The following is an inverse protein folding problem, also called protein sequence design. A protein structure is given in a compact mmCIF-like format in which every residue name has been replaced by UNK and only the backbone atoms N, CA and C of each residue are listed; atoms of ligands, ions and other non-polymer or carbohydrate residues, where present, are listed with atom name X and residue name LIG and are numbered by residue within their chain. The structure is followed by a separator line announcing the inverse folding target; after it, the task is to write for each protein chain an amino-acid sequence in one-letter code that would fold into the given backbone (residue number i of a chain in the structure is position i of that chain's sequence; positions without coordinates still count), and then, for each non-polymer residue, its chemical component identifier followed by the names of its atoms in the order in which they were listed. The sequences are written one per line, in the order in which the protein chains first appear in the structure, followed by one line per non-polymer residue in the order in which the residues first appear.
data_IF_725670897060
#
_entry.id   IF_725670897060
#
_cell.length_a   1.000
_cell.length_b   1.000
_cell.length_c   1.000
_cell.angle_alpha   90.00
_cell.angle_beta   90.00
_cell.angle_gamma   90.00
#
_symmetry.space_group_name_H-M   'P 1'
#
loop_
_entity.id
_entity.type
_entity.pdbx_description
1 polymer ?
#
# COMPACT_ATOMS: atom_id res chain seq x y z
N UNK A 1 19.70 21.20 2.27
CA UNK A 1 19.93 20.46 3.53
C UNK A 1 19.00 21.10 4.53
N UNK A 2 18.95 20.32 5.50
CA UNK A 2 18.24 20.83 6.68
C UNK A 2 18.89 19.88 8.05
N UNK A 3 19.81 21.20 8.77
CA UNK A 3 20.74 20.87 9.68
C UNK A 3 20.25 21.27 10.94
N UNK A 4 18.53 21.74 11.10
CA UNK A 4 17.68 21.83 11.96
C UNK A 4 17.10 20.67 12.83
N UNK A 5 17.21 19.75 12.21
CA UNK A 5 16.90 18.11 12.79
C UNK A 5 17.73 17.39 12.66
N UNK A 6 18.56 16.58 13.53
CA UNK A 6 19.87 15.54 13.20
C UNK A 6 18.86 14.62 12.85
N UNK A 7 18.13 14.18 11.93
CA UNK A 7 17.51 13.21 11.97
C UNK A 7 17.61 12.68 10.23
N UNK A 8 18.08 11.58 10.05
CA UNK A 8 17.99 11.14 8.33
C UNK A 8 16.78 10.20 7.90
N UNK A 9 15.95 10.44 7.31
CA UNK A 9 14.85 9.44 6.32
C UNK A 9 15.41 8.81 4.79
N UNK A 10 15.67 7.30 5.38
CA UNK A 10 15.71 6.05 4.37
C UNK A 10 14.64 5.83 3.61
N UNK A 11 14.45 6.06 2.35
CA UNK A 11 13.03 5.35 1.83
C UNK A 11 13.79 5.00 0.65
N UNK A 12 13.58 3.26 0.62
CA UNK A 12 13.88 2.28 -0.67
C UNK A 12 12.81 1.93 -1.24
N UNK A 13 12.42 2.30 -2.35
CA UNK A 13 10.98 1.76 -3.19
C UNK A 13 11.57 1.12 -4.45
N UNK A 14 10.35 -0.72 -4.19
CA UNK A 14 10.76 -0.99 -5.20
C UNK A 14 9.45 -1.41 -6.37
N UNK A 15 9.83 -1.04 -7.59
CA UNK A 15 8.43 -0.81 -8.46
C UNK A 15 7.77 -2.21 -8.55
N UNK A 16 7.26 -2.58 -7.89
CA UNK A 16 6.45 -3.75 -7.45
C UNK A 16 5.98 -3.67 -6.59
N UNK A 17 4.21 -4.14 -6.47
CA UNK A 17 3.44 -4.68 -5.75
C UNK A 17 2.34 -5.22 -5.66
N UNK A 18 1.14 -4.98 -5.17
CA UNK A 18 -0.10 -5.96 -5.45
C UNK A 18 -0.48 -6.39 -7.25
N UNK A 19 -0.16 -5.39 -8.25
CA UNK A 19 -0.46 -5.19 -9.31
C UNK A 19 0.88 -6.25 -10.20
N UNK A 20 1.59 -6.72 -9.20
CA UNK A 20 2.65 -7.87 -10.18
C UNK A 20 2.39 -9.13 -9.14
N UNK A 21 1.65 -9.31 -8.64
CA UNK A 21 1.05 -10.57 -7.88
C UNK A 21 0.70 -11.57 -9.11
N UNK A 22 1.16 -12.83 -8.92
CA UNK A 22 0.57 -14.01 -10.02
C UNK A 22 -0.24 -13.79 -10.06
N UNK A 23 -1.58 -14.33 -11.06
CA UNK A 23 -2.87 -14.50 -10.67
C UNK A 23 -3.76 -15.56 -9.50
N UNK A 24 -2.78 -16.51 -9.28
CA UNK A 24 -3.43 -17.14 -8.29
C UNK A 24 -2.50 -17.46 -7.06
N UNK A 25 -2.15 -15.98 -6.55
CA UNK A 25 -1.12 -15.86 -5.44
C UNK A 25 -1.42 -14.63 -5.39
N UNK A 26 -2.44 -14.33 -5.54
CA UNK A 26 -2.99 -13.05 -4.70
C UNK A 26 -2.26 -12.41 -3.51
N UNK A 27 -2.10 -10.88 -2.54
CA UNK A 27 -1.28 -10.88 -1.44
C UNK A 27 -0.02 -11.37 -1.63
N UNK A 28 0.65 -12.26 -2.60
CA UNK A 28 2.13 -12.49 -2.16
C UNK A 28 3.19 -11.46 -2.24
N UNK A 29 2.93 -9.64 -2.83
CA UNK A 29 3.51 -8.80 -2.26
C UNK A 29 3.42 -8.16 -1.48
N UNK A 30 2.25 -7.92 -0.85
CA UNK A 30 1.92 -7.64 0.35
C UNK A 30 2.54 -8.62 1.34
N UNK A 31 2.43 -9.85 1.46
CA UNK A 31 2.71 -10.65 2.76
C UNK A 31 4.41 -10.31 2.49
N UNK A 32 4.96 -10.32 1.17
CA UNK A 32 6.62 -10.29 1.02
C UNK A 32 7.55 -8.90 1.62
N UNK A 33 6.83 -8.24 1.32
CA UNK A 33 6.52 -6.54 2.15
C UNK A 33 6.73 -6.65 3.88
N UNK A 34 5.12 -7.54 4.29
CA UNK A 34 5.37 -7.80 5.52
C UNK A 34 6.46 -8.33 6.37
N UNK A 35 6.99 -9.21 5.57
CA UNK A 35 8.09 -10.35 6.32
C UNK A 35 9.59 -9.32 6.32
N UNK A 36 9.53 -8.95 4.91
CA UNK A 36 11.28 -8.29 5.00
C UNK A 36 11.53 -7.77 6.60
N UNK A 37 10.80 -7.31 7.31
CA UNK A 37 11.55 -6.77 9.13
C UNK A 37 11.18 -7.79 9.96
N UNK A 38 11.53 -9.16 9.56
CA UNK A 38 10.79 -10.10 10.23
C UNK A 38 12.10 -11.32 10.26
N UNK A 39 13.20 -10.76 9.84
CA UNK A 39 14.70 -11.40 9.91
C UNK A 39 15.29 -11.28 8.66
N UNK A 40 16.51 -11.43 8.72
CA UNK A 40 17.50 -11.67 7.49
C UNK A 40 18.56 -12.50 7.86
N UNK A 41 19.28 -12.79 6.37
CA UNK A 41 20.71 -14.20 6.67
C UNK A 41 21.10 -14.02 7.82
N UNK A 42 21.37 -12.46 8.40
CA UNK A 42 22.39 -12.01 9.62
C UNK A 42 21.98 -11.76 11.10
N UNK A 43 20.27 -11.50 11.05
CA UNK A 43 19.71 -10.95 11.99
C UNK A 43 17.73 -11.57 11.59
N UNK A 44 17.97 -11.79 13.47
CA UNK A 44 16.89 -12.49 13.31
C UNK A 44 15.42 -11.27 13.80
N UNK A 45 14.41 -11.06 13.86
CA UNK A 45 13.16 -10.49 14.05
C UNK A 45 13.56 -9.13 15.40
N UNK A 46 13.69 -10.25 16.32
CA UNK A 46 13.89 -9.35 17.55
C UNK A 46 15.34 -8.53 17.40
N UNK A 47 16.16 -9.21 17.04
CA UNK A 47 17.30 -9.07 16.83
C UNK A 47 17.64 -7.30 15.63
N UNK A 48 16.40 -7.11 14.93
CA UNK A 48 16.13 -5.99 14.13
C UNK A 48 15.33 -5.14 14.83
N UNK A 49 13.92 -5.62 15.79
CA UNK A 49 13.73 -4.53 16.58
C UNK A 49 14.16 -3.80 17.48
N UNK A 50 15.30 -4.46 18.27
CA UNK A 50 16.36 -4.23 19.12
C UNK A 50 16.87 -2.77 18.73
N UNK A 51 17.93 -3.54 17.90
CA UNK A 51 18.82 -2.86 17.06
C UNK A 51 18.38 -1.26 16.61
N UNK A 52 16.95 -1.50 16.25
CA UNK A 52 16.37 -0.29 15.28
C UNK A 52 16.01 0.68 16.82
N UNK A 53 15.42 0.49 17.87
CA UNK A 53 15.06 0.46 19.29
C UNK A 53 16.01 1.09 19.86
N UNK A 54 17.32 0.44 19.87
CA UNK A 54 18.25 1.30 20.84
C UNK A 54 18.68 2.21 20.25
N UNK A 55 18.77 2.76 19.09
CA UNK A 55 19.19 4.00 18.38
C UNK A 55 18.30 4.91 18.03
N UNK A 56 17.06 4.79 18.95
CA UNK A 56 15.95 5.20 18.73
C UNK A 56 15.03 5.99 17.33
N UNK A 57 15.37 4.67 16.60
CA UNK A 57 15.41 4.49 14.78
C UNK A 57 13.38 4.66 14.92
N UNK A 58 13.34 4.44 13.41
CA UNK A 58 11.68 3.84 12.88
C UNK A 58 12.27 3.02 12.06
N UNK A 59 11.31 1.96 11.86
CA UNK A 59 11.70 0.36 10.71
C UNK A 59 10.12 0.11 9.78
N UNK A 60 9.83 1.15 9.08
CA UNK A 60 8.61 0.83 8.38
C UNK A 60 8.70 -0.14 6.93
N UNK A 61 7.90 -1.38 7.16
CA UNK A 61 8.27 -2.06 5.64
C UNK A 61 6.63 -2.73 5.34
N UNK A 62 6.67 -2.60 3.91
CA UNK A 62 5.23 -2.78 3.78
C UNK A 62 5.61 -2.81 1.79
N UNK A 63 3.89 -3.40 1.51
CA UNK A 63 3.77 -3.48 -0.10
C UNK A 63 2.99 -2.62 -0.11
N UNK A 64 2.36 -1.45 -1.81
CA UNK A 64 1.13 -1.14 -1.85
C UNK A 64 0.72 -1.83 -3.13
N UNK A 65 -0.08 -0.99 -3.73
CA UNK A 65 -0.61 -2.06 -5.27
C UNK A 65 0.43 -1.80 -6.15
N UNK A 66 0.97 -0.86 -6.49
CA UNK A 66 2.68 -0.38 -7.18
C UNK A 66 3.57 -0.76 -7.21
N UNK A 67 3.57 -0.69 -5.86
CA UNK A 67 5.49 -0.83 -5.37
C UNK A 67 5.26 -1.35 -3.72
N UNK A 68 6.59 -1.63 -3.34
CA UNK A 68 6.88 -1.79 -2.03
C UNK A 68 7.75 -1.44 -1.42
N UNK A 69 8.39 -1.45 -0.19
CA UNK A 69 8.95 -0.25 0.15
C UNK A 69 9.48 -0.59 1.42
N UNK A 70 10.94 -0.34 1.86
CA UNK A 70 11.52 -0.18 3.02
C UNK A 70 11.94 1.24 3.67
N UNK A 71 11.47 2.00 4.83
CA UNK A 71 11.27 2.93 4.89
C UNK A 71 12.55 3.09 6.53
N UNK A 72 13.87 3.93 6.81
CA UNK A 72 14.21 3.58 8.00
C UNK A 72 14.65 5.54 8.55
N UNK A 73 14.68 5.35 9.42
CA UNK A 73 14.40 6.66 9.80
C UNK A 73 15.39 6.88 11.46
N UNK A 74 16.58 7.62 11.38
CA UNK A 74 17.47 8.02 12.25
C UNK A 74 17.99 8.76 12.61
N UNK A 75 18.70 8.73 13.76
CA UNK A 75 19.11 9.89 13.76
C UNK A 75 20.56 10.25 12.84
N UNK A 76 20.73 11.51 12.66
CA UNK A 76 22.42 11.74 11.80
C UNK A 76 23.15 10.66 12.15
N UNK A 77 23.58 10.49 13.61
CA UNK A 77 24.59 10.03 14.33
C UNK A 77 24.36 8.46 14.07
N UNK A 78 23.71 7.83 13.69
CA UNK A 78 23.42 6.68 13.17
C UNK A 78 23.04 6.32 11.96
N UNK A 79 23.77 7.16 10.93
CA UNK A 79 22.90 6.60 9.25
C UNK A 79 23.73 5.77 9.21
N UNK A 80 24.93 5.79 9.37
CA UNK A 80 25.57 4.26 8.57
C UNK A 80 24.81 2.66 8.95
N UNK A 81 24.35 3.01 10.25
CA UNK A 81 23.61 1.55 10.85
C UNK A 81 22.23 1.98 9.98
N UNK A 82 21.56 3.31 9.83
CA UNK A 82 20.55 2.65 8.76
C UNK A 82 20.48 2.54 7.49
N UNK A 83 21.39 2.35 6.64
CA UNK A 83 21.89 2.71 5.46
C UNK A 83 22.00 0.87 5.15
N UNK A 84 22.59 0.17 6.36
CA UNK A 84 23.53 -0.91 6.37
C UNK A 84 21.73 -1.64 6.85
N UNK A 85 21.14 -1.39 7.59
CA UNK A 85 19.97 -1.92 7.83
C UNK A 85 18.88 -2.23 6.54
N UNK A 86 18.69 -0.81 5.89
CA UNK A 86 17.76 -0.66 4.93
C UNK A 86 18.26 -2.07 3.79
N UNK A 87 19.79 -2.05 3.17
CA UNK A 87 20.19 -2.97 2.19
C UNK A 87 20.24 -4.09 3.12
N UNK A 88 20.57 -4.93 4.00
CA UNK A 88 20.11 -5.94 5.07
C UNK A 88 19.04 -6.04 4.71
N UNK A 89 18.15 -5.67 5.22
CA UNK A 89 16.27 -5.99 4.68
C UNK A 89 16.10 -6.18 3.43
N UNK A 90 16.62 -5.63 2.26
CA UNK A 90 16.11 -5.64 0.98
C UNK A 90 16.46 -6.21 0.69
N UNK A 91 18.18 -7.15 1.05
CA UNK A 91 18.27 -7.95 -0.15
C UNK A 91 18.62 -9.27 0.34
N UNK A 92 18.37 -9.32 2.00
CA UNK A 92 19.09 -10.86 2.19
C UNK A 92 17.58 -11.13 3.64
N UNK A 93 16.17 -10.83 2.95
CA UNK A 93 15.43 -11.37 4.16
C UNK A 93 15.28 -12.92 4.03
N UNK A 94 15.07 -13.65 4.87
CA UNK A 94 15.42 -14.78 5.68
C UNK A 94 14.27 -15.59 5.29
N UNK A 95 12.95 -15.61 5.27
CA UNK A 95 11.64 -15.61 4.84
C UNK A 95 11.48 -17.02 5.89
N UNK A 96 11.75 -16.85 7.37
CA UNK A 96 12.01 -18.03 8.29
C UNK A 96 10.40 -18.36 8.56
N UNK A 97 10.29 -19.74 8.35
CA UNK A 97 8.90 -20.49 8.53
C UNK A 97 8.28 -19.75 9.32
N UNK A 98 8.68 -19.68 10.62
CA UNK A 98 7.73 -19.43 11.91
C UNK A 98 7.59 -17.97 11.70
N UNK A 99 8.11 -17.00 10.91
CA UNK A 99 7.34 -15.98 10.68
C UNK A 99 6.54 -15.94 9.76
N UNK A 100 6.48 -16.76 8.78
CA UNK A 100 5.75 -16.81 7.95
C UNK A 100 4.58 -17.16 7.97
N UNK A 101 4.13 -18.24 8.97
CA UNK A 101 3.33 -18.71 9.82
C UNK A 101 2.41 -17.84 11.33
N UNK A 102 3.49 -17.04 11.72
CA UNK A 102 3.07 -15.86 12.37
C UNK A 102 2.16 -14.48 11.79
N UNK A 103 3.04 -14.22 10.60
CA UNK A 103 2.35 -12.91 10.24
C UNK A 103 1.19 -13.62 8.96
N UNK A 104 1.06 -15.11 8.49
CA UNK A 104 -0.45 -15.44 8.07
C UNK A 104 -1.35 -15.09 8.78
N UNK A 105 -1.34 -16.12 10.34
CA UNK A 105 -2.21 -16.05 11.04
C UNK A 105 -2.66 -14.07 11.65
N UNK A 106 -2.08 -13.67 11.09
CA UNK A 106 -1.97 -11.98 11.79
C UNK A 106 -2.47 -11.40 10.45
N UNK A 107 -2.60 -11.57 8.84
CA UNK A 107 -3.17 -10.98 7.78
C UNK A 107 -4.49 -11.55 7.90
N UNK A 108 -4.89 -12.97 8.02
CA UNK A 108 -5.72 -13.51 8.29
C UNK A 108 -6.80 -13.44 9.37
N UNK A 109 -6.16 -12.54 10.36
CA UNK A 109 -7.68 -12.60 11.49
C UNK A 109 -7.52 -11.06 11.08
N UNK A 110 -6.95 -10.01 10.39
CA UNK A 110 -7.27 -8.67 9.74
C UNK A 110 -8.12 -8.87 9.03
N UNK A 111 -8.01 -9.54 7.76
CA UNK A 111 -8.89 -10.10 6.76
C UNK A 111 -10.46 -10.38 7.68
N UNK A 112 -10.32 -11.38 8.36
CA UNK A 112 -11.55 -11.33 8.85
C UNK A 112 -12.56 -10.46 9.43
N UNK A 113 -11.50 -9.48 10.46
CA UNK A 113 -11.90 -8.62 11.20
C UNK A 113 -12.52 -7.35 10.07
N UNK A 114 -11.83 -7.55 8.83
CA UNK A 114 -12.07 -6.18 7.88
C UNK A 114 -13.75 -6.46 6.97
N UNK A 115 -14.11 -7.97 7.05
CA UNK A 115 -14.91 -8.98 6.17
C UNK A 115 -16.27 -8.19 7.30
N UNK A 116 -16.04 -7.70 8.99
CA UNK A 116 -17.13 -7.42 9.58
C UNK A 116 -17.94 -5.79 9.21
N UNK A 117 -16.89 -4.78 8.75
CA UNK A 117 -17.21 -3.94 8.45
C UNK A 117 -17.92 -3.98 6.95
N UNK A 118 -19.06 -3.11 6.92
CA UNK A 118 -19.99 -2.79 5.73
C UNK A 118 -18.73 -1.74 4.86
N UNK A 119 -17.93 -0.81 5.29
CA UNK A 119 -17.27 -0.02 4.61
C UNK A 119 -16.08 -0.55 3.86
N UNK A 120 -15.49 -1.29 4.20
CA UNK A 120 -14.36 -2.51 3.30
C UNK A 120 -15.79 -3.08 2.50
N UNK A 121 -16.05 -4.15 2.58
CA UNK A 121 -16.65 -4.88 1.75
C UNK A 121 -16.99 -4.07 0.78
N UNK A 122 -18.00 -2.59 0.77
CA UNK A 122 -18.48 -1.72 -0.24
C UNK A 122 -17.17 -1.51 -0.69
N UNK A 123 -16.00 -0.98 -0.74
CA UNK A 123 -14.93 -0.63 -1.25
C UNK A 123 -14.66 -1.95 -2.15
N UNK A 124 -14.37 -3.50 -1.37
CA UNK A 124 -13.56 -4.24 -2.92
C UNK A 124 -14.51 -4.37 -3.67
N UNK A 125 -15.82 -4.32 -3.42
CA UNK A 125 -17.06 -4.68 -4.36
C UNK A 125 -16.67 -3.51 -5.72
N UNK A 126 -16.95 -1.96 -5.03
CA UNK A 126 -16.68 -0.67 -5.83
C UNK A 126 -15.36 -1.37 -6.64
N UNK A 127 -13.79 -1.31 -6.02
CA UNK A 127 -12.77 -2.06 -6.98
C UNK A 127 -12.70 -3.13 -8.07
N UNK A 128 -13.79 -3.89 -7.76
CA UNK A 128 -13.71 -5.09 -8.56
C UNK A 128 -14.99 -4.85 -9.52
N UNK A 129 -16.01 -4.18 -9.20
CA UNK A 129 -17.38 -3.62 -10.73
C UNK A 129 -15.82 -2.74 -11.09
N UNK A 130 -15.21 -2.13 -10.85
CA UNK A 130 -14.66 -0.91 -11.90
C UNK A 130 -13.32 -1.51 -12.35
N UNK A 131 -12.58 -2.26 -11.96
CA UNK A 131 -11.43 -2.86 -12.71
C UNK A 131 -11.61 -4.27 -13.11
N UNK A 132 -12.62 -4.99 -12.91
CA UNK A 132 -12.96 -6.10 -13.50
C UNK A 132 -11.94 -7.34 -13.22
N UNK A 133 -11.04 -7.70 -14.01
CA UNK A 133 -10.19 -8.65 -13.75
C UNK A 133 -8.56 -8.64 -13.88
N UNK A 134 -8.85 -6.79 -14.00
CA UNK A 134 -7.68 -6.41 -14.06
C UNK A 134 -7.13 -6.66 -12.10
N UNK A 135 -5.55 -6.40 -11.86
CA UNK A 135 -4.91 -6.50 -10.63
C UNK A 135 -5.47 -5.30 -9.72
N UNK A 136 -5.92 -4.57 -10.21
CA UNK A 136 -6.38 -3.42 -9.49
C UNK A 136 -8.02 -3.59 -8.65
N UNK A 137 -8.42 -4.52 -9.23
CA UNK A 137 -9.76 -5.30 -8.69
C UNK A 137 -9.54 -6.03 -7.35
N UNK A 138 -8.23 -6.27 -7.33
CA UNK A 138 -8.03 -7.69 -6.12
C UNK A 138 -7.75 -6.42 -4.81
N UNK A 139 -8.13 -7.11 -3.54
CA UNK A 139 -7.46 -6.39 -1.96
C UNK A 139 -6.23 -6.70 -2.55
N UNK A 140 -4.70 -5.05 -1.88
CA UNK A 140 -3.62 -5.78 -2.39
C UNK A 140 -3.25 -7.18 -0.78
N UNK A 141 -3.85 -6.97 0.29
CA UNK A 141 -3.50 -7.76 0.81
C UNK A 141 -3.88 -9.19 0.25
N UNK A 142 -4.44 -9.86 -0.42
CA UNK A 142 -5.17 -10.90 -0.67
C UNK A 142 -6.55 -10.97 -0.40
N UNK A 143 -6.66 -12.42 -0.48
CA UNK A 143 -7.97 -12.86 0.30
C UNK A 143 -7.63 -14.29 1.16
N UNK A 144 -8.32 -14.65 2.14
CA UNK A 144 -8.55 -15.75 3.14
C UNK A 144 -7.61 -17.01 2.22
N UNK A 145 -8.06 -17.26 1.27
CA UNK A 145 -7.72 -18.28 0.52
C UNK A 145 -6.24 -18.29 -0.66
N UNK A 146 -6.24 -17.49 -0.86
CA UNK A 146 -4.87 -16.92 -1.35
C UNK A 146 -3.64 -16.67 -0.46
N UNK A 147 -3.83 -16.22 0.63
CA UNK A 147 -2.99 -16.02 1.85
C UNK A 147 -2.67 -17.82 2.18
N UNK A 148 -3.75 -18.69 3.03
CA UNK A 148 -3.69 -19.98 2.91
C UNK A 148 -2.51 -20.59 2.15
N UNK A 149 -2.58 -19.94 0.84
CA UNK A 149 -1.61 -21.24 -0.08
C UNK A 149 -0.75 -20.35 -0.08
N UNK A 150 0.11 -19.24 -0.31
CA UNK A 150 1.12 -18.75 -0.23
C UNK A 150 2.22 -19.26 0.30
N UNK A 151 3.49 -20.37 -0.11
CA UNK A 151 4.55 -20.59 0.39
C UNK A 151 5.75 -19.63 0.49
N UNK A 152 6.56 -19.88 1.57
CA UNK A 152 7.98 -19.57 1.76
C UNK A 152 8.63 -19.38 0.01
N UNK A 153 8.37 -20.78 -1.03
CA UNK A 153 8.65 -20.50 -2.08
C UNK A 153 7.99 -19.30 -2.85
N UNK A 154 7.34 -18.95 -2.87
CA UNK A 154 6.47 -17.98 -3.46
C UNK A 154 6.76 -16.51 -3.18
N UNK A 155 6.87 -16.55 -1.96
CA UNK A 155 7.37 -15.28 -0.57
C UNK A 155 9.19 -14.80 -1.84
N UNK A 156 9.89 -16.37 -1.73
CA UNK A 156 11.36 -15.74 -2.39
C UNK A 156 11.09 -16.11 -3.58
N UNK A 157 10.60 -16.86 -4.57
CA UNK A 157 10.06 -16.27 -5.89
C UNK A 157 9.74 -14.73 -6.22
N UNK A 158 9.33 -14.07 -5.36
CA UNK A 158 8.56 -12.76 -5.96
C UNK A 158 9.77 -11.62 -5.52
N UNK A 159 10.77 -12.01 -4.48
CA UNK A 159 11.31 -11.38 -3.98
C UNK A 159 12.51 -11.34 -5.26
N UNK A 160 12.55 -12.43 -5.72
CA UNK A 160 13.78 -12.76 -6.29
C UNK A 160 13.53 -12.27 -7.61
N UNK A 161 12.11 -12.16 -7.70
CA UNK A 161 12.17 -11.46 -9.59
C UNK A 161 12.01 -10.21 -9.36
N UNK A 162 11.34 -9.67 -8.06
CA UNK A 162 11.52 -8.15 -8.56
C UNK A 162 12.10 -7.07 -7.53
N UNK A 163 13.03 -7.67 -6.16
CA UNK A 163 14.34 -6.97 -5.67
C UNK A 163 15.31 -7.20 -6.42
N UNK A 164 15.77 -5.54 -6.87
CA UNK A 164 16.80 -5.89 -7.76
C UNK A 164 17.18 -3.89 -7.62
N UNK A 165 18.35 -3.84 -8.34
CA UNK A 165 18.36 -2.56 -8.36
C UNK A 165 17.95 -1.36 -9.14
N UNK A 166 18.25 -2.16 -10.69
CA UNK A 166 17.16 -1.71 -11.49
C UNK A 166 15.81 -1.40 -11.89
N UNK A 167 15.14 -1.85 -10.57
CA UNK A 167 13.51 -1.94 -10.15
C UNK A 167 13.67 -0.44 -8.79
N UNK A 168 14.67 -0.08 -9.01
CA UNK A 168 14.84 0.28 -7.01
C UNK A 168 14.77 1.73 -6.82
N UNK A 169 14.62 2.30 -6.42
CA UNK A 169 14.69 4.26 -5.99
C UNK A 169 14.90 3.69 -4.12
N UNK A 170 16.12 4.48 -4.16
CA UNK A 170 16.92 4.90 -2.84
C UNK A 170 16.38 6.53 -2.71
N UNK A 171 15.57 7.11 -1.30
CA UNK A 171 15.63 8.61 -1.22
C UNK A 171 15.98 8.21 -0.22
N UNK A 172 16.84 9.64 -0.13
CA UNK A 172 17.93 9.96 1.50
C UNK A 172 17.56 11.57 1.80
N UNK A 173 16.77 11.79 2.68
CA UNK A 173 16.47 12.81 3.49
C UNK A 173 16.61 13.36 4.54
N UNK A 174 17.34 14.63 4.71
CA UNK A 174 17.66 14.26 6.12
C UNK A 174 18.98 15.52 6.33
N UNK A 175 19.71 15.54 7.36
CA UNK A 175 20.74 16.06 7.71
C UNK A 175 22.14 15.03 7.90
N UNK A 176 22.49 15.35 5.99
CA UNK A 176 23.27 14.35 6.01
C UNK A 176 24.56 15.36 4.53
N UNK A 177 25.40 15.27 4.41
CA UNK A 177 26.14 16.15 3.14
C UNK A 177 25.66 14.69 2.12
N UNK A 178 25.65 15.26 0.72
CA UNK A 178 25.25 14.47 -0.42
C UNK A 178 26.21 13.37 -1.11
N UNK A 179 27.32 13.86 -0.45
CA UNK A 179 28.93 13.22 -0.97
C UNK A 179 28.51 12.15 0.02
N UNK A 180 28.35 12.08 1.12
CA UNK A 180 28.46 11.03 1.75
C UNK A 180 27.25 9.82 1.63
N UNK A 181 25.94 10.56 1.95
CA UNK A 181 25.14 9.87 1.31
C UNK A 181 25.21 9.07 -0.10
N UNK A 182 25.84 9.03 -1.04
CA UNK A 182 25.88 8.45 -2.27
C UNK A 182 27.24 7.54 -1.87
N UNK A 183 28.53 7.66 -1.08
CA UNK A 183 29.17 6.70 -0.99
C UNK A 183 29.03 5.59 0.05
N UNK A 184 27.88 5.85 0.92
CA UNK A 184 27.14 4.80 1.65
C UNK A 184 26.27 4.09 0.68
N UNK A 185 25.75 4.74 -0.16
CA UNK A 185 24.66 3.94 -0.95
C UNK A 185 25.55 2.97 -2.03
N UNK A 186 26.26 3.29 -2.76
CA UNK A 186 27.23 2.52 -3.22
C UNK A 186 27.82 1.62 -2.34
N UNK A 187 28.68 1.88 -1.13
CA UNK A 187 28.84 1.12 -0.46
C UNK A 187 27.74 -0.39 -0.58
N UNK A 188 26.51 -0.37 -0.10
CA UNK A 188 25.44 -1.26 0.40
C UNK A 188 24.88 -1.59 -0.78
N UNK A 189 24.69 -0.89 -1.80
CA UNK A 189 24.24 -1.46 -3.09
C UNK A 189 24.69 -1.20 -4.21
N UNK A 190 26.13 -1.30 -4.42
CA UNK A 190 26.98 -0.72 -5.62
C UNK A 190 27.62 -2.08 -6.16
N UNK A 191 27.24 -3.33 -5.66
CA UNK A 191 27.34 -4.82 -6.02
C UNK A 191 26.27 -5.56 -6.39
N UNK A 192 24.67 -4.54 -5.76
CA UNK A 192 23.50 -5.61 -5.63
C UNK A 192 23.51 -5.69 -7.87
N UNK A 193 23.06 -6.83 -8.11
CA UNK A 193 23.33 -7.44 -9.17
C UNK A 193 22.05 -7.06 -9.60
N UNK A 194 21.88 -6.08 -11.49
CA UNK A 194 20.73 -5.94 -12.09
C UNK A 194 19.99 -7.19 -12.65
N UNK A 195 18.84 -7.53 -13.15
CA UNK A 195 17.88 -8.74 -13.21
C UNK A 195 17.29 -8.51 -13.97
N UNK A 196 17.08 -9.39 -14.82
CA UNK A 196 15.79 -9.27 -15.92
C UNK A 196 14.36 -9.04 -15.05
N UNK A 197 13.88 -7.95 -15.27
CA UNK A 197 12.06 -7.95 -14.75
C UNK A 197 11.13 -8.57 -15.39
N UNK A 198 10.23 -8.96 -14.93
CA UNK A 198 9.39 -9.70 -15.28
C UNK A 198 8.64 -8.64 -16.26
N UNK A 199 7.71 -8.78 -17.14
CA UNK A 199 6.97 -8.07 -17.74
C UNK A 199 5.80 -7.96 -17.17
N UNK A 200 5.24 -6.77 -16.83
CA UNK A 200 3.99 -6.90 -16.10
C UNK A 200 3.20 -6.71 -17.05
N UNK A 201 1.84 -7.85 -16.46
CA UNK A 201 0.49 -8.28 -17.09
C UNK A 201 -0.39 -7.05 -17.50
N UNK A 202 -0.33 -6.75 -18.54
CA UNK A 202 -1.41 -5.73 -19.14
C UNK A 202 -2.84 -6.11 -19.25
N UNK A 203 -3.67 -5.58 -18.51
CA UNK A 203 -4.85 -6.09 -18.55
C UNK A 203 -5.69 -4.54 -18.64
N UNK A 204 -6.53 -4.97 -19.37
CA UNK A 204 -7.09 -3.61 -19.90
C UNK A 204 -8.49 -3.38 -18.64
N UNK A 205 -8.87 -1.85 -18.32
CA UNK A 205 -9.87 -1.54 -17.78
C UNK A 205 -10.95 -1.72 -18.30
N UNK A 206 -11.83 -2.46 -17.53
CA UNK A 206 -13.04 -2.36 -18.23
C UNK A 206 -13.50 -0.95 -18.11
N UNK A 207 -14.55 -1.16 -19.73
CA UNK A 207 -15.40 0.41 -19.78
C UNK A 207 -16.61 0.38 -18.88
N UNK A 208 -16.58 1.82 -18.41
CA UNK A 208 -17.53 2.12 -17.44
C UNK A 208 -19.02 1.54 -18.01
N UNK A 209 -19.82 1.06 -17.07
CA UNK A 209 -21.33 0.37 -17.61
C UNK A 209 -22.03 0.81 -16.20
N UNK A 210 -22.73 1.98 -16.22
CA UNK A 210 -23.95 1.94 -15.22
C UNK A 210 -24.44 0.75 -14.41
N UNK A 211 -23.77 0.39 -12.90
CA UNK A 211 -24.41 -0.63 -12.09
C UNK A 211 -24.87 -0.31 -10.80
N UNK A 212 -25.92 -0.70 -10.37
CA UNK A 212 -26.48 -0.72 -8.86
C UNK A 212 -26.17 -1.94 -8.20
N UNK A 213 -25.13 -2.44 -7.22
CA UNK A 213 -25.13 -3.75 -6.46
C UNK A 213 -25.46 -2.86 -5.15
N UNK A 214 -26.61 -4.05 -4.34
CA UNK A 214 -26.44 -3.81 -2.84
C UNK A 214 -26.26 -5.14 -2.26
N UNK A 215 -25.95 -5.09 -1.53
CA UNK A 215 -24.85 -6.20 -0.37
C UNK A 215 -25.81 -6.12 1.06
N UNK A 216 -26.42 -7.10 1.49
CA UNK A 216 -27.07 -6.82 2.14
C UNK A 216 -26.31 -7.64 3.16
N UNK A 217 -26.22 -7.07 4.23
CA UNK A 217 -26.10 -7.41 6.05
C UNK A 217 -26.88 -7.37 6.85
N UNK A 218 -27.46 -8.64 6.87
CA UNK A 218 -28.72 -8.49 8.38
C UNK A 218 -27.82 -7.73 9.50
N UNK A 219 -28.49 -7.15 10.38
CA UNK A 219 -28.27 -6.98 11.49
C UNK A 219 -27.60 -5.09 11.47
N UNK A 220 -26.95 -4.74 10.45
CA UNK A 220 -26.15 -3.36 10.30
C UNK A 220 -27.35 -2.46 10.30
N UNK A 221 -27.04 -1.62 11.37
CA UNK A 221 -27.28 -0.12 11.37
C UNK A 221 -27.38 0.94 10.77
N UNK A 222 -26.63 0.49 9.52
CA UNK A 222 -25.96 1.69 8.87
C UNK A 222 -25.87 1.04 7.44
N UNK A 223 -25.49 1.85 6.54
CA UNK A 223 -25.31 1.42 5.20
C UNK A 223 -24.31 2.15 4.59
N UNK A 224 -23.28 1.66 4.22
CA UNK A 224 -22.03 1.80 3.62
C UNK A 224 -22.14 2.04 2.15
N UNK A 225 -22.10 3.81 1.56
CA UNK A 225 -22.37 3.86 0.33
C UNK A 225 -20.96 4.06 -0.12
N UNK A 226 -21.02 3.42 -1.57
CA UNK A 226 -19.77 4.13 -2.64
C UNK A 226 -20.56 3.65 -3.89
N UNK A 227 -20.00 5.62 -4.44
CA UNK A 227 -20.38 5.75 -5.55
C UNK A 227 -18.89 6.52 -6.85
N UNK A 228 -18.62 5.48 -7.65
CA UNK A 228 -17.82 6.14 -8.69
C UNK A 228 -17.27 5.67 -10.23
N UNK A 229 -16.33 5.78 -10.93
CA UNK A 229 -16.08 4.75 -11.52
C UNK A 229 -14.66 5.28 -11.78
N UNK A 230 -14.03 4.57 -12.97
CA UNK A 230 -12.58 4.77 -13.24
C UNK A 230 -12.53 5.82 -14.20
N UNK A 231 -11.12 6.21 -13.27
CA UNK A 231 -10.78 7.54 -13.63
C UNK A 231 -8.86 7.74 -14.61
N UNK A 232 -8.13 8.86 -14.23
CA UNK A 232 -7.22 8.71 -14.84
C UNK A 232 -5.79 8.43 -14.19
N UNK A 233 -4.95 7.93 -14.70
CA UNK A 233 -3.69 7.59 -14.21
C UNK A 233 -2.44 8.56 -14.06
N UNK A 234 -1.74 8.00 -13.28
CA UNK A 234 -1.14 9.24 -12.56
C UNK A 234 -0.35 10.14 -13.31
N UNK A 235 -0.07 9.53 -14.72
CA UNK A 235 0.87 10.08 -15.58
C UNK A 235 0.06 10.81 -16.96
N UNK A 236 -1.09 11.17 -16.26
CA UNK A 236 -2.19 11.70 -17.36
C UNK A 236 -1.69 13.16 -16.85
N UNK A 237 -1.77 14.21 -18.22
CA UNK A 237 -1.71 15.13 -18.10
C UNK A 237 -2.67 16.33 -17.22
N UNK A 238 -4.09 15.46 -17.36
CA UNK A 238 -5.29 16.35 -16.71
C UNK A 238 -4.81 15.70 -15.13
N UNK A 239 -4.03 14.80 -14.64
CA UNK A 239 -4.32 14.42 -13.55
C UNK A 239 -4.61 15.18 -12.01
N UNK A 240 -3.55 16.59 -11.98
CA UNK A 240 -4.02 17.74 -11.23
C UNK A 240 -5.15 18.60 -11.06
N UNK A 241 -5.70 18.82 -12.29
CA UNK A 241 -6.58 19.16 -12.42
C UNK A 241 -7.86 18.94 -11.86
N UNK A 242 -8.04 17.57 -12.23
CA UNK A 242 -8.93 16.29 -11.57
C UNK A 242 -8.74 16.16 -9.91
N UNK A 243 -7.71 15.97 -10.01
CA UNK A 243 -7.56 15.66 -8.42
C UNK A 243 -8.14 16.72 -7.69
N UNK A 244 -7.80 18.27 -8.13
CA UNK A 244 -8.40 19.48 -7.04
C UNK A 244 -9.56 19.46 -7.23
N UNK A 245 -10.59 18.84 -8.24
CA UNK A 245 -11.86 19.12 -8.29
C UNK A 245 -12.82 18.71 -8.15
N UNK A 246 -11.86 17.00 -7.38
CA UNK A 246 -12.50 16.24 -6.41
C UNK A 246 -12.48 16.07 -4.91
N UNK A 247 -10.93 16.91 -5.12
CA UNK A 247 -11.26 17.83 -3.50
C UNK A 247 -12.01 18.58 -3.39
N UNK A 248 -12.28 19.78 -4.00
CA UNK A 248 -13.52 20.51 -3.61
C UNK A 248 -14.81 19.85 -3.70
N UNK A 249 -15.24 18.97 -4.25
CA UNK A 249 -15.95 17.75 -3.87
C UNK A 249 -16.47 16.89 -2.93
N UNK A 250 -15.38 16.81 -2.45
CA UNK A 250 -14.79 15.83 -1.35
C UNK A 250 -13.94 15.07 -0.75
N UNK A 251 -12.55 15.92 -0.81
CA UNK A 251 -11.72 15.97 -0.18
C UNK A 251 -11.51 16.70 1.38
N UNK A 252 -10.73 17.53 1.71
CA UNK A 252 -10.56 17.87 3.25
C UNK A 252 -11.90 18.45 3.91
N UNK A 253 -11.56 18.94 5.40
CA UNK A 253 -12.60 19.62 5.63
C UNK A 253 -12.88 21.05 4.87
N UNK A 254 -14.89 21.17 4.73
CA UNK A 254 -15.23 21.94 4.39
C UNK A 254 -15.58 21.60 2.65
N UNK A 255 -15.34 20.55 2.20
CA UNK A 255 -15.98 20.14 0.81
C UNK A 255 -17.67 20.01 0.83
N UNK A 256 -17.98 19.90 -0.12
CA UNK A 256 -19.34 19.96 -0.82
C UNK A 256 -20.02 18.84 0.25
N UNK A 257 -19.78 17.86 -0.91
CA UNK A 257 -20.68 16.57 0.11
C UNK A 257 -20.54 16.47 1.42
N UNK A 258 -19.50 16.78 2.38
CA UNK A 258 -19.48 17.45 3.95
C UNK A 258 -20.41 18.55 3.90
N UNK A 259 -20.81 19.27 3.69
CA UNK A 259 -21.12 20.51 3.39
C UNK A 259 -22.94 20.20 3.55
N UNK A 260 -23.04 19.50 2.42
CA UNK A 260 -24.67 19.09 2.33
C UNK A 260 -24.78 17.69 3.03
N UNK A 261 -24.42 16.86 3.04
CA UNK A 261 -24.68 15.63 3.62
C UNK A 261 -24.50 15.50 5.48
N UNK A 262 -23.36 16.05 5.52
CA UNK A 262 -23.31 16.27 6.98
C UNK A 262 -24.10 17.43 7.46
N UNK A 263 -23.77 18.96 7.49
CA UNK A 263 -24.16 19.90 7.74
C UNK A 263 -25.59 20.51 7.80
N UNK A 264 -25.92 20.71 6.59
CA UNK A 264 -27.49 20.80 6.19
C UNK A 264 -28.12 19.78 6.29
N UNK A 265 -27.94 18.97 6.13
CA UNK A 265 -29.16 17.13 5.97
C UNK A 265 -28.85 16.64 7.28
N UNK A 266 -27.81 16.26 8.01
CA UNK A 266 -27.32 15.43 9.37
C UNK A 266 -27.77 14.10 8.86
N UNK A 267 -27.71 13.30 7.49
CA UNK A 267 -27.50 11.99 6.98
C UNK A 267 -26.41 11.50 7.19
N UNK A 268 -24.80 12.34 7.69
CA UNK A 268 -23.70 11.06 8.01
C UNK A 268 -23.38 11.92 9.17
N UNK A 269 -22.21 11.25 9.42
CA UNK A 269 -20.99 12.00 10.15
C UNK A 269 -19.91 12.14 9.70
N UNK A 270 -19.56 11.54 8.34
CA UNK A 270 -18.55 12.34 7.23
C UNK A 270 -19.24 11.40 6.00
N UNK A 271 -18.67 12.30 5.01
CA UNK A 271 -19.13 12.43 3.38
C UNK A 271 -17.68 12.75 2.32
N UNK A 272 -16.78 11.75 1.70
CA UNK A 272 -15.84 12.80 1.08
C UNK A 272 -15.56 11.73 -0.24
N UNK A 273 -15.16 12.31 -0.80
CA UNK A 273 -14.50 11.68 -2.36
C UNK A 273 -12.98 11.60 -2.57
N UNK A 274 -12.11 11.00 -2.87
CA UNK A 274 -11.33 10.64 -3.42
C UNK A 274 -10.95 10.25 -5.43
N UNK A 275 -9.79 10.20 -5.41
CA UNK A 275 -8.70 9.76 -6.80
C UNK A 275 -8.07 9.03 -6.22
N UNK A 276 -7.95 7.70 -6.77
CA UNK A 276 -6.89 6.76 -6.41
C UNK A 276 -6.67 6.24 -7.89
N UNK A 277 -5.58 7.43 -8.21
CA UNK A 277 -4.77 7.50 -9.47
C UNK A 277 -3.07 6.48 -9.32
N UNK A 278 -3.14 5.38 -9.98
CA UNK A 278 -2.38 4.12 -10.16
C UNK A 278 -1.70 4.00 -11.38
N UNK A 279 -0.36 3.47 -11.61
CA UNK A 279 0.10 3.10 -12.59
C UNK A 279 -0.45 3.04 -13.98
N UNK A 280 -1.51 2.27 -13.61
CA UNK A 280 -2.16 1.63 -14.80
C UNK A 280 -3.11 2.78 -15.37
N UNK A 281 -3.83 3.30 -14.20
CA UNK A 281 -5.23 3.75 -14.37
C UNK A 281 -5.43 4.31 -13.24
N UNK A 282 -6.81 4.68 -12.79
CA UNK A 282 -7.33 4.92 -11.52
C UNK A 282 -9.28 5.22 -11.32
N UNK A 283 -9.14 5.26 -10.32
CA UNK A 283 -10.46 5.37 -9.94
C UNK A 283 -10.87 6.77 -8.99
N UNK A 284 -12.08 7.12 -9.22
CA UNK A 284 -13.04 8.05 -8.49
C UNK A 284 -13.89 7.58 -7.80
N UNK A 285 -14.13 7.49 -6.20
CA UNK A 285 -15.18 7.36 -5.29
C UNK A 285 -15.30 8.26 -4.11
N UNK A 286 -16.42 8.44 -4.16
CA UNK A 286 -17.46 9.11 -3.15
C UNK A 286 -18.07 8.15 -2.28
N UNK A 287 -17.85 8.16 -1.10
CA UNK A 287 -18.25 7.45 -0.05
C UNK A 287 -18.39 8.48 0.91
N UNK A 288 -19.28 7.83 1.92
CA UNK A 288 -20.07 7.71 2.95
C UNK A 288 -21.05 6.58 3.64
N UNK A 289 -21.00 7.07 4.71
CA UNK A 289 -22.31 6.20 5.74
C UNK A 289 -23.22 6.71 6.37
N UNK A 290 -24.54 6.03 6.12
CA UNK A 290 -25.83 6.70 6.97
C UNK A 290 -26.31 5.76 7.26
N UNK A 291 -27.52 6.04 8.57
CA UNK A 291 -28.45 5.02 8.96
C UNK A 291 -29.33 4.55 7.98
N UNK A 292 -29.92 3.11 7.68
CA UNK A 292 -30.24 2.49 7.12
C UNK A 292 -31.56 2.94 6.23
N UNK A 293 -32.26 3.61 7.19
CA UNK A 293 -33.32 4.20 7.39
C UNK A 293 -33.58 5.68 6.32
N UNK A 294 -32.02 6.33 6.27
CA UNK A 294 -31.82 7.46 4.90
C UNK A 294 -30.95 6.99 4.07
N UNK A 295 -30.94 5.58 3.59
CA UNK A 295 -30.14 5.51 2.54
C UNK A 295 -30.69 5.92 1.01
N UNK A 296 -31.87 5.93 0.67
CA UNK A 296 -31.97 6.78 -0.06
C UNK A 296 -32.25 8.08 -0.13
N UNK A 297 -31.85 8.72 0.95
CA UNK A 297 -31.98 10.61 0.88
C UNK A 297 -30.43 10.83 0.56
N UNK A 298 -29.82 9.15 1.14
CA UNK A 298 -28.28 9.93 1.08
C UNK A 298 -27.66 10.00 -0.45
N UNK A 299 -28.40 8.99 -1.18
CA UNK A 299 -27.76 9.15 -2.42
C UNK A 299 -28.79 10.13 -3.47
#
# INVERSE_FOLDING_TARGET
MHHEQPAVNLRLVIGAGAASDPEEKHGVAAFTGQLLGQGTRSRDATEIAETIDSVGGILNVGAGTDLSFVNVLVMTDSFDFGVDLIGDIARNPSFAQAEIERQRQQVLSGIQVSYDDPGYLAGVVFEKLVYGSHPYGMPPDGTSESVRQITQQDLRAFHDAHYAPNNALLAIVGDIEADAAFAAAERVFGDWAAKTLPVLRKVDIPAPAPRVVVIDKPGSLQTAIRVGHAALPRTSPDYLAFDVAIKILGGEGGNRLGSVLRTERSLTYSASADVASRRFGGDFMGKTETRSATTAEAL
#
